data_IF_581634617572
#
_entry.id   IF_581634617572
#
_cell.length_a   1.000
_cell.length_b   1.000
_cell.length_c   1.000
_cell.angle_alpha   90.00
_cell.angle_beta   90.00
_cell.angle_gamma   90.00
#
_symmetry.space_group_name_H-M   'P 1'
#
loop_
_entity.id
_entity.type
_entity.pdbx_description
1 polymer ?
#
# COMPACT_ATOMS: atom_id res chain seq x y z
N UNK A 1 4.81 5.93 4.95
CA UNK A 1 4.09 6.66 6.27
C UNK A 1 3.75 5.15 7.23
N UNK A 2 3.89 4.80 8.24
CA UNK A 2 3.03 3.78 8.96
C UNK A 2 1.52 4.25 9.03
N UNK A 3 0.39 3.39 8.58
CA UNK A 3 -1.15 4.04 8.84
C UNK A 3 -1.17 2.99 10.30
N UNK A 4 -1.99 3.79 10.85
CA UNK A 4 -2.97 3.84 12.42
C UNK A 4 -3.26 2.38 12.84
N UNK A 5 -4.09 2.01 11.76
CA UNK A 5 -4.44 0.33 11.97
C UNK A 5 -3.67 0.19 12.33
N UNK A 6 -2.65 -0.15 11.87
CA UNK A 6 -1.25 -1.19 11.58
C UNK A 6 -0.59 -0.98 12.93
N UNK A 7 -0.48 -0.19 13.38
CA UNK A 7 -0.06 0.39 15.00
C UNK A 7 -1.04 -0.23 15.97
N UNK A 8 -2.05 -0.12 15.82
CA UNK A 8 -3.37 -0.86 16.50
C UNK A 8 -2.93 -2.15 16.51
N UNK A 9 -2.98 -2.97 15.50
CA UNK A 9 -2.98 -4.32 14.91
C UNK A 9 -1.23 -4.78 16.13
N UNK A 10 -0.18 -4.12 15.78
CA UNK A 10 1.08 -4.49 16.53
C UNK A 10 0.89 -4.26 18.11
N UNK A 11 -0.01 -3.27 18.52
CA UNK A 11 0.15 -3.07 19.95
C UNK A 11 -0.60 -3.92 20.59
N UNK A 12 -1.69 -4.59 19.51
CA UNK A 12 -2.59 -5.61 20.36
C UNK A 12 -1.92 -6.84 20.33
N UNK A 13 -1.06 -7.27 19.07
CA UNK A 13 -0.33 -8.74 19.37
C UNK A 13 0.87 -8.41 20.20
N UNK A 14 1.47 -7.12 20.60
CA UNK A 14 2.33 -7.07 21.96
C UNK A 14 1.95 -7.34 22.82
N UNK A 15 0.12 -6.87 23.27
CA UNK A 15 -0.43 -6.85 24.84
C UNK A 15 -0.91 -8.24 24.69
N UNK A 16 -1.26 -8.91 23.49
CA UNK A 16 -1.70 -9.94 23.83
C UNK A 16 -0.58 -11.30 23.90
N UNK A 17 0.99 -10.98 23.75
CA UNK A 17 2.31 -11.64 23.88
C UNK A 17 2.11 -11.35 25.07
N UNK A 18 2.29 -10.17 26.25
CA UNK A 18 2.59 -9.95 27.16
C UNK A 18 1.73 -10.98 28.27
N UNK A 19 -0.08 -10.67 27.73
CA UNK A 19 -0.88 -11.57 28.85
C UNK A 19 -0.62 -12.89 28.94
N UNK A 20 -0.33 -13.99 27.47
CA UNK A 20 0.14 -14.92 27.63
C UNK A 20 1.57 -15.15 28.35
N UNK A 21 2.58 -14.32 28.13
CA UNK A 21 3.63 -14.64 28.91
C UNK A 21 3.04 -14.57 30.53
N UNK A 22 2.32 -13.92 31.11
CA UNK A 22 2.06 -13.62 32.56
C UNK A 22 1.21 -14.50 32.55
N UNK A 23 0.42 -15.18 31.63
CA UNK A 23 -0.43 -16.87 32.21
C UNK A 23 0.75 -17.43 32.12
N UNK A 24 1.23 -18.09 31.53
CA UNK A 24 2.45 -18.50 31.67
C UNK A 24 3.52 -18.96 32.15
N UNK A 25 3.73 -17.86 33.46
CA UNK A 25 4.63 -17.16 34.56
C UNK A 25 3.55 -17.78 35.37
N UNK A 26 2.57 -17.25 35.70
CA UNK A 26 1.13 -17.55 36.80
C UNK A 26 1.39 -19.35 36.74
N UNK A 27 1.04 -19.97 35.56
CA UNK A 27 1.41 -21.51 36.10
C UNK A 27 2.27 -21.90 36.22
N UNK A 28 3.99 -21.40 35.96
CA UNK A 28 5.00 -22.01 36.52
C UNK A 28 5.03 -21.53 38.08
N UNK A 29 4.73 -19.97 38.60
CA UNK A 29 4.76 -19.63 39.77
C UNK A 29 3.58 -20.85 40.95
N UNK A 30 2.70 -21.23 40.34
CA UNK A 30 1.75 -22.05 41.39
C UNK A 30 2.44 -23.64 41.35
N UNK A 31 3.04 -23.78 40.26
CA UNK A 31 3.77 -25.33 40.80
C UNK A 31 4.86 -25.55 41.16
N UNK A 32 5.49 -24.34 41.63
CA UNK A 32 7.17 -24.21 42.27
C UNK A 32 5.95 -24.33 43.61
N UNK A 33 5.30 -23.04 44.22
CA UNK A 33 4.29 -22.97 45.68
C UNK A 33 3.85 -24.04 45.88
N UNK A 34 3.65 -25.19 45.37
CA UNK A 34 2.87 -26.65 45.22
C UNK A 34 1.39 -26.04 45.67
N UNK A 35 0.56 -24.81 44.79
CA UNK A 35 -0.42 -24.29 45.28
C UNK A 35 -1.34 -25.13 44.02
N UNK A 36 -2.91 -25.00 44.79
CA UNK A 36 -3.64 -26.20 43.46
C UNK A 36 -4.03 -25.07 42.44
N UNK A 37 -4.32 -25.17 41.62
CA UNK A 37 -4.87 -24.16 39.97
C UNK A 37 -5.98 -24.09 40.38
N UNK A 38 -6.22 -23.03 41.09
CA UNK A 38 -8.07 -22.56 40.91
C UNK A 38 -8.27 -21.52 39.34
N UNK A 39 -7.49 -21.38 38.76
CA UNK A 39 -7.74 -20.74 37.48
C UNK A 39 -7.13 -19.55 37.19
N UNK A 40 -6.93 -18.69 35.88
CA UNK A 40 -6.36 -17.44 35.44
C UNK A 40 -6.84 -16.42 36.51
N UNK A 41 -5.58 -15.58 37.33
CA UNK A 41 -6.49 -14.35 37.51
C UNK A 41 -6.78 -13.68 36.81
N UNK A 42 -7.96 -12.89 37.23
CA UNK A 42 -9.16 -12.20 36.03
C UNK A 42 -8.36 -10.85 35.65
N UNK A 43 -7.80 -10.03 36.05
CA UNK A 43 -6.96 -9.02 35.28
C UNK A 43 -5.93 -9.84 33.96
N UNK A 44 -5.33 -10.91 34.21
CA UNK A 44 -4.58 -11.51 32.48
C UNK A 44 -6.34 -12.05 31.76
N UNK A 45 -6.92 -12.05 32.49
CA UNK A 45 -8.06 -12.67 31.13
C UNK A 45 -8.81 -11.77 30.90
N UNK A 46 -9.22 -10.67 31.36
CA UNK A 46 -9.39 -9.41 30.85
C UNK A 46 -8.36 -8.42 30.09
N UNK A 47 -7.02 -8.45 29.76
CA UNK A 47 -6.13 -8.10 29.20
C UNK A 47 -6.25 -8.93 27.71
N UNK A 48 -6.23 -10.26 28.54
CA UNK A 48 -6.03 -11.17 27.01
C UNK A 48 -7.19 -10.92 25.92
N UNK A 49 -8.58 -10.71 26.74
CA UNK A 49 -9.67 -10.80 25.94
C UNK A 49 -9.93 -9.43 25.30
N UNK A 50 -9.12 -7.70 25.36
CA UNK A 50 -9.01 -6.63 25.20
C UNK A 50 -7.63 -6.73 24.44
N UNK A 51 -6.65 -7.10 24.56
CA UNK A 51 -5.68 -7.53 23.35
C UNK A 51 -6.50 -8.37 22.23
N UNK A 52 -6.72 -9.19 22.05
CA UNK A 52 -7.51 -9.97 21.36
C UNK A 52 -8.57 -9.03 20.47
N UNK A 53 -9.62 -8.39 21.01
CA UNK A 53 -10.45 -7.66 20.15
C UNK A 53 -9.71 -6.78 19.68
N UNK A 54 -8.54 -6.10 19.89
CA UNK A 54 -7.80 -4.90 19.58
C UNK A 54 -7.18 -5.38 18.73
N UNK A 55 -6.55 -6.69 18.77
CA UNK A 55 -5.73 -7.11 16.85
C UNK A 55 -6.76 -7.34 16.29
N UNK A 56 -8.07 -7.95 16.45
CA UNK A 56 -9.08 -7.80 15.50
C UNK A 56 -9.69 -6.81 14.88
N UNK A 57 -9.85 -5.80 15.59
CA UNK A 57 -9.97 -4.62 15.10
C UNK A 57 -9.46 -3.97 14.12
N UNK A 58 -7.60 -4.28 14.51
CA UNK A 58 -6.63 -3.78 13.92
C UNK A 58 -6.70 -4.34 12.37
N UNK A 59 -6.99 -5.68 12.29
CA UNK A 59 -6.68 -6.79 11.15
C UNK A 59 -7.98 -6.32 10.18
N UNK A 60 -8.84 -6.10 10.64
CA UNK A 60 -10.52 -5.79 10.14
C UNK A 60 -10.17 -4.61 9.30
N UNK A 61 -9.51 -3.24 9.96
CA UNK A 61 -9.70 -1.82 9.47
C UNK A 61 -8.64 -1.85 8.33
N UNK A 62 -7.56 -3.11 8.53
CA UNK A 62 -6.39 -3.12 7.82
C UNK A 62 -6.90 -3.58 6.22
N UNK A 63 -7.70 -4.74 6.24
CA UNK A 63 -8.45 -4.84 5.08
C UNK A 63 -8.83 -4.43 3.77
N UNK A 64 -8.77 -3.13 4.35
CA UNK A 64 -9.30 -2.39 3.40
C UNK A 64 -11.40 -2.54 3.00
N UNK A 65 -11.51 -1.69 2.49
CA UNK A 65 -12.57 -1.12 1.93
C UNK A 65 -12.85 -2.40 0.92
N UNK A 66 -14.55 -3.06 0.93
CA UNK A 66 -14.94 -3.56 0.07
C UNK A 66 -15.05 -2.67 -1.40
N UNK A 67 -14.71 -3.13 -2.25
CA UNK A 67 -14.80 -2.42 -3.65
C UNK A 67 -16.02 -2.80 -4.36
N UNK A 68 -16.98 -2.50 -4.05
CA UNK A 68 -18.28 -2.53 -4.75
C UNK A 68 -18.09 -3.51 -6.07
N UNK A 69 -19.11 -4.23 -7.12
CA UNK A 69 -19.01 -4.83 -8.41
C UNK A 69 -19.78 -4.17 -8.90
N UNK A 70 -19.53 -3.00 -9.26
CA UNK A 70 -20.12 -2.02 -9.86
C UNK A 70 -19.30 -1.75 -11.37
N UNK A 71 -18.80 -2.81 -11.80
CA UNK A 71 -18.33 -3.07 -13.33
C UNK A 71 -19.01 -1.97 -14.52
N UNK A 72 -20.41 -1.80 -14.17
CA UNK A 72 -21.06 -0.65 -15.32
C UNK A 72 -20.63 1.01 -14.88
N UNK A 73 -20.37 0.98 -13.38
CA UNK A 73 -19.97 2.15 -13.49
C UNK A 73 -18.54 2.97 -13.77
N UNK A 74 -17.69 1.36 -13.49
CA UNK A 74 -16.11 1.48 -13.69
C UNK A 74 -15.83 1.75 -15.03
N UNK A 75 -16.51 0.87 -15.50
CA UNK A 75 -16.56 1.26 -17.47
C UNK A 75 -17.50 2.49 -17.89
N UNK A 76 -18.67 3.15 -17.17
CA UNK A 76 -19.41 4.20 -17.44
C UNK A 76 -18.51 5.42 -17.45
N UNK A 77 -17.06 5.60 -16.23
CA UNK A 77 -16.36 6.43 -16.00
C UNK A 77 -15.04 6.19 -17.37
N UNK A 78 -15.12 5.65 -18.05
CA UNK A 78 -14.09 5.15 -19.60
C UNK A 78 -14.89 5.65 -19.89
N UNK A 79 -14.52 7.00 -20.94
CA UNK A 79 -14.61 7.21 -21.74
C UNK A 79 -14.79 6.21 -23.39
N UNK A 80 -15.41 6.42 -24.62
CA UNK A 80 -15.64 5.77 -25.56
C UNK A 80 -14.10 5.36 -26.18
N UNK A 81 -13.31 6.73 -26.62
CA UNK A 81 -12.18 7.12 -26.73
C UNK A 81 -11.31 6.07 -26.23
N UNK A 82 -11.39 5.67 -24.77
CA UNK A 82 -10.69 4.69 -23.91
C UNK A 82 -10.83 3.34 -23.96
N UNK A 83 -11.79 2.73 -24.40
CA UNK A 83 -12.84 1.58 -24.88
C UNK A 83 -12.15 1.17 -26.04
N UNK A 84 -12.29 2.34 -27.46
CA UNK A 84 -11.53 1.88 -28.81
C UNK A 84 -10.35 1.86 -28.67
N UNK A 85 -9.55 1.96 -28.09
CA UNK A 85 -8.23 2.11 -27.89
C UNK A 85 -7.52 1.02 -27.70
N UNK A 86 -7.41 0.35 -28.39
CA UNK A 86 -6.74 -1.33 -28.74
C UNK A 86 -5.64 -1.63 -29.07
N UNK A 87 -4.63 -1.74 -27.92
CA UNK A 87 -2.97 -1.39 -28.20
C UNK A 87 -2.67 -2.37 -29.38
N UNK A 88 -3.46 -3.70 -29.05
CA UNK A 88 -2.64 -4.80 -29.65
C UNK A 88 -2.55 -4.71 -31.68
N UNK A 89 -3.62 -3.52 -32.06
CA UNK A 89 -3.73 -3.19 -33.10
C UNK A 89 -3.35 -1.71 -33.70
N UNK A 90 -2.51 -0.94 -33.04
CA UNK A 90 -1.15 0.21 -33.43
C UNK A 90 -0.83 0.22 -34.22
N UNK A 91 -1.44 1.17 -35.02
CA UNK A 91 -0.66 1.81 -36.67
C UNK A 91 -0.05 2.85 -35.87
N UNK A 92 1.37 2.65 -36.08
CA UNK A 92 1.99 3.82 -36.28
C UNK A 92 2.38 4.94 -37.45
N UNK A 93 1.70 4.74 -38.49
CA UNK A 93 1.83 5.38 -39.62
C UNK A 93 0.50 6.40 -39.70
N UNK A 94 0.32 7.69 -38.84
CA UNK A 94 -0.71 8.45 -38.91
C UNK A 94 -0.14 9.76 -38.76
N UNK A 95 -0.85 10.52 -39.27
CA UNK A 95 -0.67 12.21 -39.36
C UNK A 95 0.21 12.58 -38.44
N UNK A 96 -0.13 11.91 -37.28
CA UNK A 96 0.92 13.02 -35.80
C UNK A 96 2.57 12.16 -36.17
N UNK A 97 2.84 11.46 -36.50
CA UNK A 97 4.10 10.92 -37.28
C UNK A 97 5.02 11.77 -37.83
N UNK A 98 3.89 12.89 -38.97
CA UNK A 98 5.06 13.94 -40.15
C UNK A 98 5.36 15.16 -39.10
N UNK A 99 4.22 15.58 -38.44
CA UNK A 99 4.45 16.79 -37.36
C UNK A 99 5.26 16.04 -36.32
N UNK A 100 5.47 14.77 -35.72
CA UNK A 100 6.45 14.61 -34.77
C UNK A 100 7.89 14.45 -35.42
N UNK A 101 7.87 14.11 -36.57
CA UNK A 101 9.29 14.03 -37.69
C UNK A 101 10.10 15.55 -37.56
N UNK A 102 8.87 16.49 -37.95
CA UNK A 102 9.58 17.57 -38.35
C UNK A 102 9.69 18.45 -36.99
N UNK A 103 9.01 18.59 -36.30
CA UNK A 103 9.46 18.69 -34.56
C UNK A 103 10.96 18.14 -34.44
N UNK A 104 11.68 17.22 -34.55
CA UNK A 104 12.71 16.61 -34.26
C UNK A 104 14.07 17.23 -35.11
N UNK A 105 13.23 17.49 -36.76
CA UNK A 105 14.33 17.51 -37.54
C UNK A 105 14.53 19.22 -36.84
N UNK A 106 13.48 20.34 -36.83
CA UNK A 106 13.74 21.82 -36.12
C UNK A 106 14.80 21.23 -35.18
N UNK A 107 14.25 20.86 -33.88
CA UNK A 107 14.94 20.58 -33.03
C UNK A 107 16.27 20.49 -33.01
N UNK A 108 16.47 19.31 -33.90
CA UNK A 108 18.12 19.19 -34.02
C UNK A 108 18.88 20.05 -34.92
N UNK A 109 18.14 20.72 -35.76
CA UNK A 109 18.54 22.10 -36.73
C UNK A 109 19.12 23.17 -35.55
N UNK A 110 18.24 23.38 -34.72
CA UNK A 110 18.39 24.38 -33.90
C UNK A 110 19.49 24.58 -32.80
N UNK A 111 19.69 23.20 -32.25
CA UNK A 111 20.81 22.80 -31.20
C UNK A 111 21.84 22.76 -32.16
N UNK A 112 22.40 22.39 -33.49
CA UNK A 112 23.58 22.58 -34.08
C UNK A 112 23.73 23.90 -34.21
N UNK A 113 22.75 24.77 -34.76
CA UNK A 113 23.08 25.97 -35.16
C UNK A 113 23.09 26.55 -33.83
N UNK A 114 22.77 26.15 -33.14
CA UNK A 114 23.08 27.34 -31.37
C UNK A 114 24.78 26.50 -30.59
N UNK A 115 25.19 25.52 -31.09
CA UNK A 115 26.50 24.94 -30.66
C UNK A 115 27.56 25.72 -31.94
N UNK A 116 27.13 25.90 -33.04
CA UNK A 116 27.65 26.47 -34.23
C UNK A 116 27.89 28.26 -33.78
N UNK A 117 26.99 28.55 -33.41
CA UNK A 117 27.02 30.11 -32.83
C UNK A 117 27.48 30.42 -31.72
N UNK A 118 27.56 29.58 -30.91
CA UNK A 118 28.29 29.20 -29.67
C UNK A 118 30.04 29.72 -29.52
N UNK A 119 30.04 28.36 -30.74
CA UNK A 119 31.74 27.96 -31.04
C UNK A 119 32.28 29.24 -31.82
N UNK A 120 31.48 30.02 -32.61
CA UNK A 120 31.57 31.30 -33.28
C UNK A 120 31.57 32.28 -33.41
N UNK A 121 31.10 32.34 -32.11
CA UNK A 121 31.37 33.83 -31.17
C UNK A 121 32.09 34.10 -30.15
N UNK A 122 32.54 32.82 -29.52
CA UNK A 122 33.52 33.15 -28.63
C UNK A 122 35.25 32.89 -29.36
N UNK A 123 35.58 34.33 -29.95
CA UNK A 123 36.52 34.74 -30.99
C UNK A 123 36.76 36.11 -30.29
#
# INVERSE_FOLDING_TARGET
MISLNKQIFFLGILSLVHAAYSAAQHRSYLRITEQTFDGLPFDILMQGIVSLGMSMYGILYSAGDFKEIRAMEDLGLKTLETLHNTPSFYIFNHRGKSRNWLNLKNSKNTTVHYIWVKNHIVL
#
